data_IF_419119075077
#
_entry.id   IF_419119075077
#
_cell.length_a   1.000
_cell.length_b   1.000
_cell.length_c   1.000
_cell.angle_alpha   90.00
_cell.angle_beta   90.00
_cell.angle_gamma   90.00
#
_symmetry.space_group_name_H-M   'P 1'
#
loop_
_entity.id
_entity.type
_entity.pdbx_description
1 polymer ?
#
# COMPACT_ATOMS: atom_id res chain seq x y z
N UNK A 1 -21.89 1.55 -2.52
CA UNK A 1 -21.61 1.28 -3.56
C UNK A 1 -21.66 1.46 -4.87
N UNK A 2 -20.13 1.64 -4.57
CA UNK A 2 -19.56 1.47 -6.21
C UNK A 2 -18.00 1.26 -6.28
N UNK A 3 -17.91 -0.31 -6.19
CA UNK A 3 -16.34 -0.73 -6.27
C UNK A 3 -16.11 -0.88 -7.66
N UNK A 4 -15.53 0.17 -8.20
CA UNK A 4 -15.19 0.60 -9.46
C UNK A 4 -13.60 0.04 -9.33
N UNK A 5 -13.49 -1.04 -8.90
CA UNK A 5 -11.27 -1.04 -8.82
C UNK A 5 -11.27 -2.54 -9.91
N UNK A 6 -11.34 -2.58 -10.95
CA UNK A 6 -11.38 -3.45 -11.79
C UNK A 6 -10.02 -3.75 -12.74
N UNK A 7 -9.32 -2.37 -12.84
CA UNK A 7 -8.32 -2.38 -13.72
C UNK A 7 -7.00 -2.26 -12.45
N UNK A 8 -6.08 -3.47 -12.91
CA UNK A 8 -4.89 -4.15 -12.50
C UNK A 8 -3.91 -3.31 -13.25
N UNK A 9 -2.59 -3.70 -12.46
CA UNK A 9 -1.44 -3.89 -13.35
C UNK A 9 -1.16 -4.82 -14.34
N UNK A 10 -1.26 -5.41 -15.47
CA UNK A 10 -1.36 -6.12 -16.41
C UNK A 10 0.19 -6.30 -16.59
N UNK A 11 0.75 -7.51 -17.16
CA UNK A 11 2.18 -8.17 -18.00
C UNK A 11 1.81 -6.86 -19.01
N UNK A 12 1.53 -6.65 -19.81
CA UNK A 12 1.78 -5.31 -20.80
C UNK A 12 2.39 -4.27 -20.56
N UNK A 13 1.96 -3.86 -18.56
CA UNK A 13 2.36 -2.25 -18.24
C UNK A 13 3.66 -2.39 -18.24
N UNK A 14 4.28 -4.04 -17.26
CA UNK A 14 5.65 -4.44 -16.73
C UNK A 14 6.57 -3.85 -18.44
N UNK A 15 5.91 -4.19 -19.62
CA UNK A 15 6.94 -4.51 -20.47
C UNK A 15 7.79 -2.90 -21.13
N UNK A 16 6.20 -1.50 -20.33
CA UNK A 16 6.82 0.17 -20.97
C UNK A 16 7.35 0.42 -19.81
N UNK A 17 7.55 -0.03 -18.32
CA UNK A 17 8.48 0.79 -17.35
C UNK A 17 9.26 0.36 -17.64
N UNK A 18 10.87 1.27 -16.73
CA UNK A 18 11.89 1.12 -16.32
C UNK A 18 12.87 -0.25 -15.85
N UNK A 19 11.78 -0.29 -14.60
CA UNK A 19 11.82 -1.57 -13.87
C UNK A 19 10.56 -2.13 -13.06
N UNK A 20 10.21 -3.34 -14.25
CA UNK A 20 9.21 -3.72 -13.62
C UNK A 20 9.49 -5.26 -12.94
N UNK A 21 10.57 -5.06 -11.88
CA UNK A 21 10.93 -6.01 -10.87
C UNK A 21 10.19 -4.99 -9.53
N UNK A 22 9.66 -3.70 -9.66
CA UNK A 22 9.49 -3.22 -8.70
C UNK A 22 7.43 -3.67 -8.28
N UNK A 23 7.25 -4.19 -9.42
CA UNK A 23 5.61 -4.44 -9.35
C UNK A 23 5.40 -5.88 -9.47
N UNK A 24 5.85 -6.47 -8.98
CA UNK A 24 5.73 -8.15 -9.51
C UNK A 24 5.56 -8.85 -8.18
N UNK A 25 6.17 -8.22 -6.93
CA UNK A 25 5.57 -9.20 -5.74
C UNK A 25 6.55 -10.64 -6.01
N UNK A 26 5.81 -11.17 -4.56
CA UNK A 26 6.27 -12.62 -3.98
C UNK A 26 7.80 -13.06 -3.82
N UNK A 27 8.63 -11.95 -3.36
CA UNK A 27 9.50 -12.21 -2.86
C UNK A 27 9.86 -12.90 -1.70
N UNK A 28 11.08 -13.69 -1.08
CA UNK A 28 11.14 -14.52 -0.28
C UNK A 28 10.88 -13.58 1.02
N UNK A 29 10.16 -14.19 1.97
CA UNK A 29 9.93 -12.98 3.08
C UNK A 29 8.75 -12.57 3.36
N UNK A 30 7.95 -12.68 2.23
CA UNK A 30 6.45 -11.82 1.73
C UNK A 30 5.61 -12.76 2.83
N UNK A 31 4.38 -12.41 3.37
CA UNK A 31 3.54 -12.78 4.40
C UNK A 31 2.65 -13.03 3.59
N UNK A 32 1.74 -14.14 3.28
CA UNK A 32 0.50 -14.34 2.70
C UNK A 32 -0.61 -14.90 3.78
N UNK A 33 -2.12 -14.52 3.97
CA UNK A 33 -2.69 -15.07 5.41
C UNK A 33 -3.78 -15.46 4.34
N UNK A 34 -3.92 -17.44 3.80
CA UNK A 34 -4.64 -17.92 3.16
C UNK A 34 -5.84 -17.95 3.70
N UNK A 35 -6.17 -17.80 4.85
CA UNK A 35 -7.43 -17.78 5.75
C UNK A 35 -8.47 -16.57 5.34
N UNK A 36 -7.29 -15.56 5.44
CA UNK A 36 -8.09 -14.03 5.57
C UNK A 36 -8.93 -13.85 3.91
N UNK A 37 -7.18 -14.33 3.27
CA UNK A 37 -7.81 -14.34 1.75
C UNK A 37 -9.33 -15.14 1.44
N UNK A 38 -9.42 -16.69 1.58
CA UNK A 38 -10.62 -17.28 1.97
C UNK A 38 -12.07 -16.72 2.32
N UNK A 39 -11.79 -15.60 3.49
CA UNK A 39 -12.76 -15.20 4.57
C UNK A 39 -13.38 -13.58 3.62
N UNK A 40 -12.63 -13.20 2.81
CA UNK A 40 -12.98 -12.28 1.89
C UNK A 40 -13.55 -12.55 1.02
N UNK A 41 -13.31 -13.59 0.54
CA UNK A 41 -13.70 -13.96 -1.14
C UNK A 41 -15.22 -14.88 -0.86
N UNK A 42 -14.94 -14.95 0.81
CA UNK A 42 -16.67 -15.65 0.89
C UNK A 42 -17.63 -15.13 1.59
N UNK A 43 -17.06 -13.73 2.08
CA UNK A 43 -18.25 -13.25 3.14
C UNK A 43 -18.13 -11.42 2.55
N UNK A 44 -16.85 -11.24 1.81
CA UNK A 44 -16.72 -10.00 1.23
C UNK A 44 -16.02 -9.10 2.32
N UNK A 45 -15.85 -9.68 3.62
CA UNK A 45 -15.14 -9.28 4.95
C UNK A 45 -14.10 -10.45 5.66
N UNK A 46 -13.57 -9.91 6.32
CA UNK A 46 -12.47 -10.79 6.83
C UNK A 46 -12.99 -10.44 9.27
N UNK A 47 -12.21 -10.74 9.76
CA UNK A 47 -12.48 -10.94 10.94
C UNK A 47 -10.81 -9.72 11.94
N UNK A 48 -9.86 -9.76 10.84
CA UNK A 48 -8.47 -9.40 10.76
C UNK A 48 -8.55 -7.86 10.22
N UNK A 49 -7.86 -7.41 10.88
CA UNK A 49 -7.44 -6.03 10.71
C UNK A 49 -6.66 -6.08 9.63
N UNK A 50 -6.81 -5.39 8.32
CA UNK A 50 -6.33 -5.17 7.30
C UNK A 50 -5.24 -3.78 7.30
N UNK A 51 -4.15 -3.99 7.37
CA UNK A 51 -3.13 -3.47 7.69
C UNK A 51 -2.04 -2.50 5.96
N UNK A 52 -2.06 -1.63 5.60
CA UNK A 52 -1.23 -1.48 4.70
C UNK A 52 -0.29 -0.53 4.81
N UNK A 53 1.27 -1.13 5.11
CA UNK A 53 2.30 -0.38 5.89
C UNK A 53 3.19 0.09 4.70
N UNK A 54 2.94 1.18 3.91
CA UNK A 54 3.69 1.99 3.29
C UNK A 54 4.69 2.46 3.24
N UNK A 55 5.37 2.14 2.23
CA UNK A 55 6.84 3.01 2.57
C UNK A 55 6.86 4.53 0.88
N UNK A 56 6.83 5.18 1.35
CA UNK A 56 6.57 7.02 0.21
C UNK A 56 7.96 6.96 -0.27
N UNK A 57 8.31 5.42 -1.08
CA UNK A 57 9.35 5.66 -2.08
C UNK A 57 8.95 4.49 -2.79
N UNK A 58 10.38 4.11 -3.91
CA UNK A 58 9.95 3.01 -4.70
C UNK A 58 10.69 1.86 -4.18
N UNK A 59 10.18 0.37 -4.51
CA UNK A 59 10.22 -0.33 -3.92
C UNK A 59 12.05 -0.82 -3.30
N UNK A 60 13.19 -0.56 -4.12
CA UNK A 60 14.09 -0.49 -4.10
C UNK A 60 14.52 0.04 -2.61
N UNK A 61 14.33 0.90 -2.43
CA UNK A 61 14.68 1.76 -1.18
C UNK A 61 13.98 1.54 -0.20
N UNK A 62 12.64 1.40 -0.34
CA UNK A 62 11.98 0.76 0.68
C UNK A 62 12.54 -0.72 1.64
N UNK A 63 12.45 -1.48 0.54
CA UNK A 63 13.31 -2.84 0.84
C UNK A 63 14.34 -3.00 1.34
N UNK A 64 15.39 -1.74 1.21
CA UNK A 64 16.32 -1.51 1.74
C UNK A 64 16.55 -1.02 3.21
N UNK A 65 15.21 -0.73 3.76
CA UNK A 65 15.15 -0.42 5.00
C UNK A 65 14.60 -1.48 6.00
N UNK A 66 15.75 -1.61 6.95
CA UNK A 66 15.40 -2.97 8.02
C UNK A 66 14.15 -2.29 9.23
N UNK A 67 13.66 -1.39 9.39
CA UNK A 67 12.69 -1.02 10.07
C UNK A 67 11.62 -1.28 9.50
N UNK A 68 11.10 -1.34 8.06
CA UNK A 68 10.40 -1.57 7.11
C UNK A 68 10.25 -3.42 7.60
N UNK A 69 11.28 -4.34 7.49
CA UNK A 69 11.17 -5.40 7.35
C UNK A 69 10.98 -5.87 8.62
N UNK A 70 11.64 -5.23 9.65
CA UNK A 70 11.25 -5.50 10.93
C UNK A 70 9.84 -5.26 11.51
N UNK A 71 9.18 -3.96 10.91
CA UNK A 71 7.87 -3.82 11.49
C UNK A 71 7.21 -4.73 10.64
N UNK A 72 6.97 -4.50 9.55
CA UNK A 72 6.33 -5.89 8.94
C UNK A 72 6.07 -7.11 9.08
N UNK A 73 7.37 -7.90 9.80
CA UNK A 73 7.11 -9.12 10.64
C UNK A 73 6.42 -9.15 11.73
N UNK A 74 6.80 -7.99 12.38
CA UNK A 74 6.25 -7.80 13.91
C UNK A 74 4.31 -7.68 14.03
N UNK A 75 3.80 -7.00 12.82
CA UNK A 75 2.42 -6.50 12.69
C UNK A 75 2.08 -7.91 12.01
N UNK A 76 2.69 -8.95 11.59
CA UNK A 76 2.43 -10.30 11.05
C UNK A 76 2.03 -11.16 11.98
N UNK A 77 2.70 -11.03 13.20
CA UNK A 77 2.54 -11.70 14.43
C UNK A 77 1.40 -11.64 15.12
N UNK A 78 1.38 -10.09 15.28
CA UNK A 78 -0.22 -10.28 15.68
C UNK A 78 -1.24 -10.88 15.08
N UNK A 79 -2.00 -12.00 16.11
CA UNK A 79 -2.71 -12.57 15.47
C UNK A 79 -4.16 -12.55 15.17
N UNK A 80 -4.30 -11.45 15.08
CA UNK A 80 -5.45 -10.87 14.42
C UNK A 80 -5.66 -9.79 13.52
N UNK A 81 -3.69 -9.28 13.04
CA UNK A 81 -3.79 -8.36 11.64
C UNK A 81 -2.66 -9.42 10.74
N UNK A 82 -3.37 -8.49 9.65
CA UNK A 82 -2.90 -9.14 8.05
C UNK A 82 -2.03 -7.59 7.52
N UNK A 83 -0.90 -7.24 7.83
CA UNK A 83 -0.32 -6.56 7.60
C UNK A 83 0.42 -6.78 5.70
N UNK A 84 0.24 -5.95 5.18
CA UNK A 84 0.87 -5.96 3.16
C UNK A 84 1.84 -4.48 3.12
N UNK A 85 2.44 -4.60 2.23
CA UNK A 85 3.45 -3.71 2.28
C UNK A 85 2.78 -2.65 0.39
N UNK A 86 3.49 -1.37 1.06
CA UNK A 86 2.93 -0.77 -0.80
C UNK A 86 4.08 0.24 -0.77
N UNK A 87 4.15 0.61 -2.34
CA UNK A 87 5.73 1.67 -2.41
C UNK A 87 4.93 2.32 -3.26
N UNK A 88 5.51 3.33 -3.33
CA UNK A 88 4.96 4.89 -4.52
C UNK A 88 6.01 4.29 -5.99
N UNK A 89 4.70 4.49 -6.62
CA UNK A 89 5.31 4.03 -8.05
C UNK A 89 6.19 5.25 -8.57
N UNK A 90 7.17 4.31 -9.60
CA UNK A 90 8.24 5.67 -10.53
C UNK A 90 7.08 6.11 -11.17
N UNK A 91 7.38 7.44 -12.12
CA UNK A 91 6.53 8.42 -12.89
C UNK A 91 6.37 7.67 -14.12
N UNK A 92 7.05 6.47 -14.67
CA UNK A 92 6.75 5.64 -15.47
C UNK A 92 5.46 4.77 -15.52
N UNK A 93 5.23 4.10 -14.14
CA UNK A 93 4.52 3.65 -13.64
C UNK A 93 2.95 4.44 -13.53
N UNK A 94 3.30 5.31 -12.81
CA UNK A 94 2.89 6.66 -12.15
C UNK A 94 1.72 6.98 -13.32
N UNK A 95 2.15 7.22 -14.12
CA UNK A 95 1.50 7.68 -15.35
C UNK A 95 0.92 6.48 -16.24
N UNK A 96 0.82 5.52 -16.58
CA UNK A 96 -0.01 3.73 -16.39
C UNK A 96 -0.83 3.89 -16.00
N UNK A 97 -0.67 4.16 -14.46
CA UNK A 97 -1.72 3.90 -13.56
C UNK A 97 -3.04 5.30 -13.82
N UNK A 98 -2.30 6.18 -13.89
CA UNK A 98 -3.51 7.21 -14.27
C UNK A 98 -4.18 7.16 -15.60
N UNK A 99 -3.52 6.89 -16.82
CA UNK A 99 -3.79 6.91 -17.76
C UNK A 99 -4.99 6.06 -17.90
N UNK A 100 -5.22 4.36 -17.20
CA UNK A 100 -5.98 3.50 -17.08
C UNK A 100 -6.44 3.05 -15.95
N UNK A 101 -6.66 4.28 -15.08
CA UNK A 101 -7.36 4.55 -13.99
C UNK A 101 -7.05 3.12 -12.87
N UNK A 102 -6.05 2.85 -12.90
CA UNK A 102 -5.17 1.74 -12.43
C UNK A 102 -4.97 2.01 -11.00
N UNK A 103 -6.13 1.39 -9.50
CA UNK A 103 -5.53 2.22 -8.37
C UNK A 103 -3.92 1.59 -7.55
N UNK A 104 -3.47 2.30 -6.80
CA UNK A 104 -2.65 1.86 -5.83
C UNK A 104 -2.98 0.90 -4.96
N UNK A 105 -2.27 -0.37 -5.02
CA UNK A 105 -2.55 -1.63 -4.57
C UNK A 105 -1.28 -2.21 -3.47
N UNK A 106 -1.39 -2.93 -2.68
CA UNK A 106 -0.59 -3.82 -2.00
C UNK A 106 0.37 -4.53 -2.82
N UNK A 107 1.64 -4.84 -2.25
CA UNK A 107 2.63 -5.82 -3.15
C UNK A 107 2.19 -6.84 -3.25
N UNK A 108 2.00 -7.74 -2.04
CA UNK A 108 1.85 -9.27 -1.48
C UNK A 108 0.56 -9.61 -2.45
N UNK A 109 -0.92 -9.16 -2.13
CA UNK A 109 -2.35 -9.40 -2.74
C UNK A 109 -2.74 -8.82 -4.03
N UNK A 110 -2.03 -7.22 -4.59
CA UNK A 110 -2.59 -6.35 -5.14
C UNK A 110 -4.14 -5.88 -5.05
N UNK A 111 -4.07 -5.64 -3.60
CA UNK A 111 -5.44 -4.82 -2.75
C UNK A 111 -5.42 -3.82 -2.78
N UNK A 112 -6.49 -2.65 -3.51
CA UNK A 112 -5.94 -1.53 -3.52
C UNK A 112 -6.03 -0.89 -1.96
N UNK A 113 -5.26 0.18 -1.82
CA UNK A 113 -5.47 0.62 -0.67
C UNK A 113 -6.67 1.04 0.53
N UNK A 114 -7.27 1.52 -0.59
CA UNK A 114 -8.93 1.99 -0.07
C UNK A 114 -9.69 0.67 0.62
N UNK A 115 -9.01 -0.48 0.26
CA UNK A 115 -9.82 -2.01 0.69
C UNK A 115 -8.90 -2.14 1.91
N UNK A 116 -8.29 -1.33 2.45
CA UNK A 116 -7.18 -2.14 3.76
C UNK A 116 -8.10 -1.24 4.71
N UNK A 117 -8.24 -1.67 6.55
CA UNK A 117 -8.92 -0.85 7.89
C UNK A 117 -7.91 0.63 8.08
N UNK A 118 -6.57 0.01 7.71
CA UNK A 118 -5.19 1.08 7.94
C UNK A 118 -4.37 0.98 6.75
N UNK A 119 -4.24 2.24 7.02
CA UNK A 119 -3.52 3.05 5.63
C UNK A 119 -1.70 3.51 6.74
N UNK A 120 -0.59 2.74 7.02
CA UNK A 120 0.20 3.43 7.54
C UNK A 120 1.44 3.87 6.56
N UNK A 121 1.72 5.06 6.94
CA UNK A 121 3.28 5.55 6.08
C UNK A 121 4.51 5.49 7.00
N UNK A 122 5.75 4.86 6.62
CA UNK A 122 7.49 5.53 7.37
C UNK A 122 7.59 6.18 7.05
N UNK A 123 7.71 7.31 7.25
CA UNK A 123 8.64 8.71 6.53
C UNK A 123 10.14 8.74 7.37
N UNK A 124 10.99 8.58 6.52
CA UNK A 124 12.18 8.59 6.33
C UNK A 124 13.27 9.42 6.65
N UNK A 125 12.54 10.53 5.51
CA UNK A 125 12.85 12.07 5.07
C UNK A 125 11.84 12.35 4.75
N UNK A 126 12.42 13.96 4.44
CA UNK A 126 11.46 14.94 3.98
C UNK A 126 11.09 15.02 2.61
N UNK A 127 12.07 14.37 1.83
CA UNK A 127 11.53 14.34 0.44
C UNK A 127 10.47 13.37 0.02
N UNK A 128 10.28 12.35 0.91
CA UNK A 128 9.05 11.45 0.72
C UNK A 128 7.87 12.13 0.62
N UNK A 129 7.85 13.09 0.95
CA UNK A 129 5.99 13.75 1.82
C UNK A 129 5.37 14.11 0.21
N UNK A 130 5.60 14.33 -0.75
CA UNK A 130 4.89 14.44 -1.83
C UNK A 130 4.92 13.01 -2.41
N UNK A 131 5.30 11.95 -1.90
CA UNK A 131 5.07 10.93 -2.56
C UNK A 131 3.89 10.18 -1.34
N UNK A 132 3.46 10.87 -0.45
CA UNK A 132 2.19 10.79 0.30
C UNK A 132 1.17 10.95 -0.63
N UNK A 133 1.73 11.94 -0.76
CA UNK A 133 0.43 12.73 -1.27
C UNK A 133 -0.11 11.85 -2.74
N UNK A 134 1.10 11.40 -3.73
CA UNK A 134 0.88 10.72 -4.71
C UNK A 134 0.37 9.24 -4.54
N UNK A 135 0.88 8.36 -3.39
CA UNK A 135 0.29 7.35 -3.19
C UNK A 135 -1.30 7.36 -2.48
N UNK A 136 -1.81 8.34 -1.51
CA UNK A 136 -3.29 8.83 -1.86
C UNK A 136 -4.09 9.30 -2.47
N UNK A 137 -3.83 9.62 -3.72
CA UNK A 137 -4.02 10.18 -4.85
C UNK A 137 -4.42 9.07 -5.44
N UNK A 138 -3.56 8.20 -5.62
CA UNK A 138 -3.69 6.99 -6.64
C UNK A 138 -4.34 6.14 -5.52
N UNK A 139 -4.92 6.07 -4.90
CA UNK A 139 -5.24 5.01 -3.92
C UNK A 139 -6.89 5.43 -3.95
N UNK A 140 -7.10 6.74 -4.71
CA UNK A 140 -8.44 7.54 -4.55
C UNK A 140 -8.88 7.70 -2.42
N UNK A 141 -7.89 7.65 -1.84
CA UNK A 141 -8.35 8.25 -0.26
C UNK A 141 -8.36 9.65 -0.04
N UNK A 142 -8.81 10.49 0.29
CA UNK A 142 -9.18 11.53 0.62
C UNK A 142 -8.12 12.21 1.11
N UNK A 143 -7.56 13.22 0.82
CA UNK A 143 -6.01 13.48 1.75
C UNK A 143 -6.84 14.29 2.91
N UNK A 144 -7.75 14.68 3.44
CA UNK A 144 -8.10 15.65 4.25
C UNK A 144 -9.22 14.83 5.56
N UNK A 145 -8.89 14.49 6.47
CA UNK A 145 -9.26 13.53 6.96
C UNK A 145 -11.35 13.73 7.56
N UNK A 146 -11.51 15.02 7.66
CA UNK A 146 -13.15 15.37 7.46
C UNK A 146 -13.63 15.27 5.97
N UNK A 147 -12.88 14.80 4.80
CA UNK A 147 -13.00 13.75 3.40
C UNK A 147 -13.63 12.62 3.53
N UNK A 148 -13.15 12.14 4.62
CA UNK A 148 -12.92 10.06 4.99
C UNK A 148 -14.42 10.11 5.47
N UNK A 149 -14.96 8.71 4.81
CA UNK A 149 -16.56 8.40 5.35
C UNK A 149 -15.77 7.35 6.15
N UNK A 150 -16.88 6.46 6.87
CA UNK A 150 -16.73 5.41 7.33
C UNK A 150 -15.78 4.51 6.79
N UNK A 151 -16.38 4.13 5.54
CA UNK A 151 -15.66 2.84 4.67
C UNK A 151 -14.09 3.31 4.22
N UNK A 152 -13.91 4.17 4.51
CA UNK A 152 -12.33 4.99 3.98
C UNK A 152 -11.10 4.36 5.16
N UNK A 153 -9.90 3.82 4.68
CA UNK A 153 -8.91 3.69 5.55
C UNK A 153 -8.59 4.60 6.95
N UNK A 154 -8.64 4.45 7.53
CA UNK A 154 -7.60 5.05 8.67
C UNK A 154 -6.38 5.26 8.33
N UNK A 155 -6.17 6.46 8.31
CA UNK A 155 -3.97 6.61 7.70
C UNK A 155 -4.01 7.45 8.87
N UNK A 156 -2.19 7.12 9.46
CA UNK A 156 -1.68 7.28 10.03
C UNK A 156 -0.56 7.10 9.83
N UNK A 157 0.86 7.65 10.05
CA UNK A 157 2.38 7.96 9.37
C UNK A 157 2.93 8.00 10.98
N UNK A 158 4.52 7.55 11.04
CA UNK A 158 5.08 7.44 11.79
C UNK A 158 6.97 7.29 10.93
N UNK A 159 8.15 7.06 12.20
CA UNK A 159 9.36 7.18 11.40
C UNK A 159 9.83 8.47 11.76
N UNK A 160 11.05 8.85 11.79
CA UNK A 160 12.04 9.81 11.91
C UNK A 160 11.35 11.40 11.43
N UNK A 161 11.17 11.65 10.63
CA UNK A 161 10.75 12.85 10.58
C UNK A 161 9.46 12.75 10.41
N UNK A 162 8.72 12.42 11.03
CA UNK A 162 7.13 12.51 12.28
C UNK A 162 7.32 13.45 12.99
N UNK A 163 8.35 13.27 13.55
CA UNK A 163 8.70 14.38 14.48
C UNK A 163 8.56 15.77 14.13
N UNK A 164 7.66 16.62 14.46
CA UNK A 164 7.29 17.65 14.37
C UNK A 164 7.20 18.69 15.97
N UNK A 165 8.41 19.47 16.28
CA UNK A 165 8.22 20.14 17.38
C UNK A 165 9.91 20.69 17.59
N UNK A 166 10.34 21.54 16.39
CA UNK A 166 11.03 22.64 16.75
C UNK A 166 10.72 24.06 16.69
#
# INVERSE_FOLDING_TARGET
MNKMHTNRIERADLLRVENPARYVGGERGAVVKSEVLSQIQEAGRTDYVRFAYCFPDIYEIGMSNLALVILYHLLNEIPYVYCERAFSPWKDMDAIMRDRNIPLSSLETRTPLSEFDVVGFSLQYEMCYTNVLQMLDLSGIPFFSSDRKEDDPIVIAGGPVVYNAE
#
